data_IF_253576879501
#
_entry.id   IF_253576879501
#
_cell.length_a   1.000
_cell.length_b   1.000
_cell.length_c   1.000
_cell.angle_alpha   90.00
_cell.angle_beta   90.00
_cell.angle_gamma   90.00
#
_symmetry.space_group_name_H-M   'P 1'
#
loop_
_entity.id
_entity.type
_entity.pdbx_description
1 polymer ?
#
# COMPACT_ATOMS: atom_id res chain seq x y z
N UNK A 1 4.76 -22.23 -6.61
CA UNK A 1 4.52 -20.42 -6.32
C UNK A 1 6.00 -20.24 -5.69
N UNK A 2 6.63 -19.11 -6.53
CA UNK A 2 7.51 -18.76 -5.97
C UNK A 2 7.96 -18.48 -4.53
N UNK A 3 8.84 -18.66 -3.61
CA UNK A 3 9.04 -18.39 -2.26
C UNK A 3 8.86 -17.38 -1.93
N UNK A 4 8.08 -16.76 -0.85
CA UNK A 4 7.34 -15.80 -0.26
C UNK A 4 8.71 -14.93 0.12
N UNK A 5 8.46 -13.82 0.29
CA UNK A 5 9.44 -12.72 0.31
C UNK A 5 9.42 -12.59 1.97
N UNK A 6 10.32 -12.34 2.84
CA UNK A 6 9.97 -12.44 4.33
C UNK A 6 9.39 -10.83 4.16
N UNK A 7 8.85 -10.02 5.51
CA UNK A 7 8.68 -8.62 5.75
C UNK A 7 9.83 -7.99 5.58
N UNK A 8 10.03 -6.46 5.21
CA UNK A 8 11.83 -5.65 5.51
C UNK A 8 11.95 -5.62 6.55
N UNK A 9 11.20 -6.56 7.46
CA UNK A 9 11.75 -5.96 9.06
C UNK A 9 10.43 -5.84 9.86
N UNK A 10 10.58 -5.86 10.93
CA UNK A 10 9.28 -5.26 11.99
C UNK A 10 8.19 -3.99 11.76
N UNK A 11 7.34 -4.34 11.42
CA UNK A 11 6.25 -3.04 10.72
C UNK A 11 6.73 -2.53 12.34
N UNK A 12 6.60 -0.47 11.88
CA UNK A 12 6.97 0.63 12.59
C UNK A 12 5.95 0.73 13.37
N UNK A 13 4.46 0.43 12.93
CA UNK A 13 3.60 0.62 13.79
C UNK A 13 3.07 -1.00 14.43
N UNK A 14 2.05 -1.29 15.05
CA UNK A 14 1.26 -2.29 14.88
C UNK A 14 0.46 -2.53 13.87
N UNK A 15 0.69 -4.11 13.29
CA UNK A 15 0.23 -4.37 12.21
C UNK A 15 -1.50 -4.22 12.54
N UNK A 16 -2.14 -4.34 11.38
CA UNK A 16 -3.61 -4.09 11.11
C UNK A 16 -4.05 -5.65 10.18
N UNK A 17 -5.14 -5.79 10.89
CA UNK A 17 -5.63 -7.28 10.33
C UNK A 17 -6.55 -6.33 8.88
N UNK A 18 -6.18 -7.57 7.94
CA UNK A 18 -6.76 -7.00 6.45
C UNK A 18 -7.50 -8.56 6.02
N UNK A 19 -8.79 -8.31 6.01
CA UNK A 19 -9.70 -9.26 5.99
C UNK A 19 -10.10 -9.63 4.13
N UNK A 20 -9.51 -10.51 3.49
CA UNK A 20 -9.91 -11.09 1.88
C UNK A 20 -10.78 -12.46 2.21
N UNK A 21 -11.71 -12.07 2.08
CA UNK A 21 -12.51 -13.60 1.70
C UNK A 21 -12.69 -13.86 3.11
N UNK A 22 -12.20 -14.97 2.94
CA UNK A 22 -11.90 -16.03 4.60
C UNK A 22 -10.48 -15.50 4.71
N UNK A 23 -10.00 -15.03 4.37
CA UNK A 23 -8.23 -15.06 5.04
C UNK A 23 -8.32 -13.85 6.08
N UNK A 24 -7.70 -14.11 7.10
CA UNK A 24 -6.92 -13.04 7.70
C UNK A 24 -5.45 -12.80 7.70
N UNK A 25 -5.14 -11.75 7.27
CA UNK A 25 -3.81 -10.84 6.68
C UNK A 25 -3.56 -9.84 7.41
N UNK A 26 -2.00 -9.67 7.46
CA UNK A 26 -1.49 -8.90 7.98
C UNK A 26 -0.99 -6.95 7.55
N UNK A 27 -0.87 -6.30 7.14
CA UNK A 27 -0.69 -4.94 7.20
C UNK A 27 0.31 -4.17 8.05
N UNK A 28 1.80 -4.39 7.36
CA UNK A 28 2.66 -3.44 8.05
C UNK A 28 3.20 -2.52 7.21
N UNK A 29 4.24 -1.69 7.83
CA UNK A 29 4.67 -0.68 7.24
C UNK A 29 5.84 -0.76 7.95
N UNK A 30 7.15 -0.08 6.75
CA UNK A 30 8.30 -0.01 7.25
C UNK A 30 8.47 1.82 8.03
N UNK A 31 9.52 2.32 9.11
CA UNK A 31 9.76 3.48 9.35
C UNK A 31 9.65 4.54 8.27
N UNK A 32 8.82 5.47 8.13
CA UNK A 32 8.41 6.40 7.19
C UNK A 32 9.81 7.16 7.06
N UNK A 33 10.42 8.01 5.83
CA UNK A 33 11.42 8.68 5.79
C UNK A 33 10.60 10.26 5.12
N UNK A 34 10.90 11.27 6.12
CA UNK A 34 10.31 12.76 5.03
C UNK A 34 11.52 12.58 4.44
N UNK A 35 11.41 13.78 3.35
CA UNK A 35 11.94 14.09 2.24
C UNK A 35 12.13 15.85 2.22
N UNK A 36 12.79 16.17 1.65
CA UNK A 36 12.71 17.67 0.83
C UNK A 36 10.99 17.87 0.40
N UNK A 37 10.59 18.81 0.33
CA UNK A 37 9.40 19.56 -0.36
C UNK A 37 8.63 18.62 -0.04
N UNK A 38 7.98 18.29 1.50
CA UNK A 38 7.35 17.84 2.32
C UNK A 38 6.46 16.16 1.45
N UNK A 39 7.99 15.53 1.04
CA UNK A 39 7.45 14.31 0.56
C UNK A 39 7.41 12.99 1.70
N UNK A 40 6.79 12.26 2.09
CA UNK A 40 6.69 11.12 2.66
C UNK A 40 7.19 9.90 2.28
N UNK A 41 7.71 9.25 2.24
CA UNK A 41 8.36 7.64 1.88
C UNK A 41 8.04 6.67 2.82
N UNK A 42 7.34 5.42 2.51
CA UNK A 42 7.52 4.48 3.46
C UNK A 42 7.54 3.38 2.26
N UNK A 43 7.57 1.99 2.96
CA UNK A 43 7.40 0.61 2.40
C UNK A 43 6.14 -0.12 2.84
N UNK A 44 5.18 -0.32 2.56
CA UNK A 44 3.68 -0.67 3.15
C UNK A 44 3.92 -2.67 2.28
N UNK A 45 3.36 -3.51 3.27
CA UNK A 45 2.85 -4.62 2.67
C UNK A 45 2.06 -5.41 3.46
N UNK A 46 1.64 -6.57 3.17
CA UNK A 46 0.80 -7.44 3.20
C UNK A 46 1.44 -8.76 3.78
N UNK A 47 1.08 -9.87 4.56
CA UNK A 47 1.69 -11.10 5.04
C UNK A 47 0.70 -11.82 5.81
N UNK A 48 0.83 -13.10 5.77
CA UNK A 48 0.86 -14.44 6.35
C UNK A 48 2.07 -14.64 7.15
N UNK A 49 2.08 -15.99 7.83
CA UNK A 49 2.44 -16.44 8.86
C UNK A 49 4.19 -16.88 7.60
N UNK A 50 4.13 -17.30 6.35
CA UNK A 50 5.01 -17.40 5.59
C UNK A 50 5.68 -16.49 4.46
N UNK A 51 5.07 -15.33 4.79
CA UNK A 51 5.89 -14.16 4.16
C UNK A 51 4.79 -13.39 3.34
N UNK A 52 5.04 -12.00 2.86
CA UNK A 52 4.69 -11.07 1.92
C UNK A 52 3.85 -12.42 0.88
N UNK A 53 2.64 -11.78 0.83
CA UNK A 53 1.63 -12.42 0.11
C UNK A 53 1.52 -12.02 -1.51
N UNK A 54 1.43 -12.76 -2.45
CA UNK A 54 1.26 -11.96 -3.81
C UNK A 54 -0.06 -10.92 -4.14
N UNK A 55 -0.12 -10.23 -4.61
CA UNK A 55 -1.38 -9.65 -5.36
C UNK A 55 -2.68 -10.16 -5.73
N UNK A 56 -2.02 -11.72 -6.53
CA UNK A 56 -2.62 -11.90 -6.66
C UNK A 56 -3.82 -13.08 -5.87
N UNK A 57 -3.03 -12.69 -4.25
CA UNK A 57 -3.51 -13.85 -3.12
C UNK A 57 -4.90 -12.46 -2.22
N UNK A 58 -4.91 -11.40 -3.11
CA UNK A 58 -5.60 -10.16 -3.05
C UNK A 58 -6.78 -10.37 -4.10
N UNK A 59 -6.74 -10.53 -5.00
CA UNK A 59 -7.22 -10.42 -6.16
C UNK A 59 -8.74 -10.77 -6.13
N UNK A 60 -9.60 -9.84 -6.96
CA UNK A 60 -11.35 -10.64 -6.96
C UNK A 60 -11.33 -12.14 -6.97
N UNK A 61 -12.44 -12.52 -6.53
CA UNK A 61 -12.93 -13.78 -6.62
C UNK A 61 -13.15 -14.41 -8.29
N UNK A 62 -13.08 -13.27 -9.23
CA UNK A 62 -13.28 -13.91 -10.30
C UNK A 62 -12.27 -14.09 -11.23
N UNK A 63 -10.81 -13.83 -10.59
CA UNK A 63 -9.46 -13.71 -10.97
C UNK A 63 -9.00 -12.11 -11.04
N UNK A 64 -7.36 -12.26 -11.28
CA UNK A 64 -6.93 -11.08 -11.07
C UNK A 64 -7.55 -9.87 -12.95
N UNK A 65 -7.54 -9.28 -12.80
CA UNK A 65 -7.80 -8.18 -14.09
C UNK A 65 -6.49 -7.83 -14.91
N UNK A 66 -6.61 -7.69 -15.83
CA UNK A 66 -5.97 -7.40 -17.25
C UNK A 66 -4.84 -6.29 -16.78
N UNK A 67 -5.04 -4.82 -16.00
CA UNK A 67 -4.58 -4.17 -15.52
C UNK A 67 -3.96 -4.10 -14.45
N UNK A 68 -2.39 -3.65 -14.21
CA UNK A 68 -1.50 -3.78 -12.92
C UNK A 68 -2.71 -3.66 -11.60
N UNK A 69 -1.86 -4.35 -10.45
CA UNK A 69 -2.83 -4.46 -9.22
C UNK A 69 -2.70 -3.06 -8.82
N UNK A 70 -1.86 -1.98 -8.89
CA UNK A 70 -1.25 -0.67 -8.67
C UNK A 70 -2.54 0.52 -9.33
N UNK A 71 -3.06 0.33 -10.45
CA UNK A 71 -3.63 1.06 -11.15
C UNK A 71 -5.25 1.29 -10.65
N UNK A 72 -5.67 -0.27 -9.53
CA UNK A 72 -6.92 -0.10 -8.74
C UNK A 72 -6.14 -0.05 -7.16
N UNK A 73 -5.38 -0.56 -6.66
CA UNK A 73 -4.85 0.25 -5.23
C UNK A 73 -4.05 1.57 -5.25
N UNK A 74 -4.08 2.51 -5.89
CA UNK A 74 -3.45 3.89 -6.71
C UNK A 74 -4.94 4.45 -6.36
N UNK A 75 -5.99 4.62 -6.78
CA UNK A 75 -7.24 5.44 -6.40
C UNK A 75 -7.79 4.90 -4.93
N UNK A 76 -7.77 3.60 -4.56
CA UNK A 76 -7.80 3.67 -3.17
C UNK A 76 -7.22 4.54 -2.23
N UNK A 77 -6.06 4.45 -2.35
CA UNK A 77 -5.48 4.98 -1.34
C UNK A 77 -5.60 6.59 -1.29
N UNK A 78 -5.60 6.82 -2.72
CA UNK A 78 -6.02 8.45 -2.71
C UNK A 78 -6.92 9.17 -2.60
N UNK A 79 -7.93 8.06 -2.69
CA UNK A 79 -8.89 8.64 -2.28
C UNK A 79 -9.45 8.49 -0.28
N UNK A 80 -9.00 7.51 -0.08
CA UNK A 80 -8.80 7.48 1.45
C UNK A 80 -7.86 8.29 2.19
N UNK A 81 -6.93 9.32 1.56
CA UNK A 81 -5.66 10.59 2.24
C UNK A 81 -6.09 11.85 1.22
N UNK A 82 -6.96 11.43 0.95
CA UNK A 82 -8.11 12.82 0.31
C UNK A 82 -7.93 14.27 1.43
N UNK A 83 -6.94 15.21 0.93
CA UNK A 83 -7.07 16.16 2.00
C UNK A 83 -6.14 15.83 3.08
N UNK A 84 -5.33 15.07 2.50
CA UNK A 84 -4.12 15.15 3.35
C UNK A 84 -3.07 15.18 2.44
N UNK A 85 -3.09 15.12 1.34
CA UNK A 85 -1.86 14.67 0.02
C UNK A 85 -2.42 15.77 -0.68
N UNK A 86 -1.30 16.55 -1.07
CA UNK A 86 -1.55 18.14 -1.98
C UNK A 86 -2.39 17.49 -3.26
N UNK A 87 -2.60 18.46 -3.89
CA UNK A 87 -3.26 18.11 -5.24
C UNK A 87 -2.09 19.16 -6.23
N UNK A 88 -1.49 18.67 -7.15
CA UNK A 88 -0.78 18.94 -8.46
C UNK A 88 -1.37 18.77 -9.52
N UNK A 89 -1.80 19.77 -10.55
CA UNK A 89 -2.44 19.74 -11.55
C UNK A 89 -3.19 19.06 -12.01
N UNK A 90 -4.57 19.12 -11.13
CA UNK A 90 -6.09 18.41 -10.86
C UNK A 90 -5.14 16.80 -10.15
N UNK A 91 -4.38 16.67 -9.82
CA UNK A 91 -3.61 14.81 -9.57
C UNK A 91 -2.91 15.00 -7.81
N UNK A 92 -3.74 14.19 -7.61
CA UNK A 92 -2.68 13.88 -6.17
C UNK A 92 -1.67 13.53 -5.85
N UNK A 93 -0.72 14.09 -5.59
CA UNK A 93 0.95 13.98 -5.62
C UNK A 93 1.31 12.56 -4.81
N UNK A 94 1.25 11.72 -5.47
CA UNK A 94 1.01 9.87 -5.10
C UNK A 94 1.78 9.37 -6.14
N UNK A 95 2.82 8.68 -5.93
CA UNK A 95 3.77 7.65 -6.17
C UNK A 95 3.65 6.43 -6.13
N UNK A 96 3.32 5.37 -6.09
CA UNK A 96 3.23 3.87 -5.67
C UNK A 96 4.03 3.10 -6.87
N UNK A 97 4.59 2.42 -6.46
CA UNK A 97 5.32 1.06 -7.01
C UNK A 97 5.51 -0.46 -6.33
N UNK A 98 5.70 -0.99 -7.13
CA UNK A 98 6.16 -2.66 -6.16
C UNK A 98 7.84 -2.56 -5.88
N UNK A 99 7.31 -3.09 -5.10
CA UNK A 99 8.81 -3.04 -4.11
C UNK A 99 10.01 -4.23 -4.77
N UNK A 100 9.05 -5.16 -5.34
CA UNK A 100 9.73 -5.79 -6.40
C UNK A 100 8.54 -6.11 -8.08
N UNK A 101 9.13 -5.35 -8.98
CA UNK A 101 8.36 -6.15 -10.17
C UNK A 101 7.94 -7.10 -10.32
N UNK A 102 6.98 -7.26 -11.55
CA UNK A 102 6.58 -9.16 -11.81
C UNK A 102 7.42 -9.38 -13.07
N UNK A 103 7.94 -10.84 -12.53
CA UNK A 103 9.12 -11.35 -13.68
C UNK A 103 8.27 -11.16 -14.98
N UNK A 104 6.87 -11.26 -14.90
CA UNK A 104 6.17 -11.69 -15.96
C UNK A 104 4.99 -10.06 -16.45
N UNK A 105 5.70 -9.70 -17.17
CA UNK A 105 4.80 -8.14 -17.44
C UNK A 105 2.87 -8.38 -17.96
N UNK A 106 2.98 -9.83 -18.79
CA UNK A 106 1.94 -9.90 -18.77
C UNK A 106 0.82 -10.63 -17.38
N UNK A 107 1.55 -10.77 -16.47
CA UNK A 107 0.72 -11.09 -15.15
C UNK A 107 1.18 -10.51 -14.10
N UNK A 108 0.80 -9.57 -14.02
CA UNK A 108 1.12 -8.52 -13.48
C UNK A 108 0.92 -8.40 -11.58
N UNK A 109 -0.16 -9.49 -11.52
CA UNK A 109 -0.44 -9.36 -9.84
C UNK A 109 0.42 -10.54 -9.31
N UNK A 110 1.33 -11.12 -9.85
CA UNK A 110 2.13 -12.15 -9.54
C UNK A 110 2.91 -11.93 -8.41
N UNK A 111 3.35 -10.44 -8.90
CA UNK A 111 4.50 -9.76 -7.70
C UNK A 111 3.89 -9.76 -6.46
N UNK A 112 4.84 -9.92 -6.00
CA UNK A 112 4.59 -9.42 -3.88
C UNK A 112 3.96 -8.06 -3.70
N UNK A 113 2.97 -8.67 -2.60
CA UNK A 113 2.05 -7.26 -2.34
C UNK A 113 2.85 -6.20 -1.06
N UNK A 114 4.04 -5.97 -1.80
CA UNK A 114 5.27 -4.93 -1.21
C UNK A 114 5.25 -3.57 -1.80
N UNK A 115 4.31 -2.21 -1.30
CA UNK A 115 4.67 -0.94 -1.99
C UNK A 115 5.62 -0.19 -1.22
N UNK A 116 6.55 0.44 -2.47
CA UNK A 116 6.88 1.79 -1.75
C UNK A 116 5.78 3.01 -1.84
N UNK A 117 5.52 3.58 -1.19
CA UNK A 117 4.54 4.57 -1.33
C UNK A 117 5.46 5.79 -0.92
N UNK A 118 5.44 7.13 -2.07
CA UNK A 118 5.60 8.59 -2.05
C UNK A 118 4.54 9.25 -1.74
N UNK A 119 4.32 9.80 -1.03
CA UNK A 119 3.49 11.00 -0.82
C UNK A 119 3.66 12.34 -0.44
N UNK A 120 2.91 13.61 -1.31
CA UNK A 120 3.55 14.98 -1.18
C UNK A 120 2.13 15.16 -0.15
N UNK A 121 2.57 15.52 1.04
CA UNK A 121 1.85 15.65 1.54
C UNK A 121 1.24 17.40 1.77
N UNK A 122 0.10 17.84 2.24
CA UNK A 122 -0.04 19.42 2.75
C UNK A 122 0.46 19.55 3.79
N UNK A 123 1.40 20.50 3.51
CA UNK A 123 1.93 21.20 4.71
C UNK A 123 1.66 21.39 5.74
N UNK A 124 0.74 22.02 5.86
CA UNK A 124 -0.10 22.88 7.19
C UNK A 124 -0.66 21.75 7.83
N UNK A 125 -1.47 20.60 7.25
CA UNK A 125 -2.25 19.31 7.51
C UNK A 125 -1.46 18.50 8.10
N UNK A 126 -0.19 18.61 7.85
CA UNK A 126 0.84 16.87 8.38
C UNK A 126 1.34 17.91 8.98
N UNK A 127 1.42 19.13 9.41
CA UNK A 127 2.69 19.67 10.51
C UNK A 127 1.56 19.55 11.66
N UNK A 128 0.24 19.51 11.84
CA UNK A 128 -0.64 19.58 12.93
C UNK A 128 -0.77 18.14 13.43
N UNK A 129 -0.09 16.58 12.53
CA UNK A 129 -0.25 15.66 13.25
C UNK A 129 1.10 14.81 13.78
N UNK A 130 1.03 14.02 14.74
CA UNK A 130 1.94 13.48 15.35
C UNK A 130 2.64 12.45 14.78
N UNK A 131 3.65 12.11 14.58
CA UNK A 131 4.14 11.42 13.32
C UNK A 131 3.47 9.98 13.38
N UNK A 132 2.93 9.02 14.28
CA UNK A 132 2.74 8.05 14.79
C UNK A 132 0.80 8.40 14.13
N UNK A 133 0.39 9.52 14.62
CA UNK A 133 -0.98 9.61 13.67
C UNK A 133 -1.07 9.56 12.08
N UNK A 134 -0.37 10.24 11.75
CA UNK A 134 0.29 10.23 10.15
C UNK A 134 0.45 8.98 9.26
N UNK A 135 1.66 8.04 10.36
CA UNK A 135 1.97 6.81 10.07
C UNK A 135 0.59 5.85 10.01
N UNK A 136 -0.36 6.30 11.22
CA UNK A 136 -1.44 5.32 10.94
C UNK A 136 -2.48 5.83 9.96
N UNK A 137 -2.86 6.64 10.02
CA UNK A 137 -3.88 7.34 8.70
C UNK A 137 -3.19 6.46 7.11
N UNK A 138 -1.48 6.56 7.47
CA UNK A 138 -1.46 6.18 5.62
C UNK A 138 -1.30 4.27 5.70
N UNK A 139 -0.97 3.76 7.19
CA UNK A 139 -1.06 2.29 7.15
C UNK A 139 -2.76 2.07 7.01
N UNK A 140 -3.71 2.36 7.48
CA UNK A 140 -5.32 2.34 7.02
C UNK A 140 -5.67 2.36 5.92
N UNK A 141 -5.31 3.44 5.18
CA UNK A 141 -5.19 3.67 4.14
C UNK A 141 -5.16 2.62 3.13
N UNK A 142 -3.71 2.16 3.00
CA UNK A 142 -3.50 0.98 2.40
C UNK A 142 -4.46 -0.66 2.80
N UNK A 143 -4.29 -0.38 4.35
CA UNK A 143 -5.08 -1.71 4.20
C UNK A 143 -6.28 -2.00 4.08
N UNK A 144 -6.97 -0.58 4.06
CA UNK A 144 -9.01 -0.33 3.02
C UNK A 144 -8.48 -0.39 1.77
N UNK A 145 -7.67 -0.03 1.07
CA UNK A 145 -7.49 -0.27 -0.12
C UNK A 145 -7.48 -1.75 -0.64
N UNK A 146 -6.33 -2.40 0.25
CA UNK A 146 -5.94 -4.00 -0.11
C UNK A 146 -7.44 -4.84 0.09
N UNK A 147 -8.05 -4.30 1.48
CA UNK A 147 -9.50 -4.96 1.14
C UNK A 147 -10.29 -4.63 0.15
N UNK A 148 -10.33 -3.67 -0.32
CA UNK A 148 -11.16 -2.86 -1.50
C UNK A 148 -10.72 -4.08 -2.85
N UNK A 149 -9.45 -4.04 -3.27
CA UNK A 149 -9.29 -4.74 -4.12
C UNK A 149 -9.82 -6.59 -4.42
N UNK A 150 -10.43 -7.04 -3.38
CA UNK A 150 -10.85 -8.17 -3.54
C UNK A 150 -12.47 -7.87 -3.81
N UNK A 151 -13.24 -7.16 -3.52
CA UNK A 151 -14.29 -6.53 -4.06
C UNK A 151 -14.43 -6.02 -5.04
N UNK A 152 -13.96 -5.67 -6.15
CA UNK A 152 -13.84 -4.64 -7.20
C UNK A 152 -13.06 -5.36 -8.66
#
# INVERSE_FOLDING_TARGET
MPERLPPPGPSFLREQDVRVGDRLLRAGMGRPSALPDDWYLCVLWVADETGIVAFSDVAPAAGPPADPPLARLGPAITGELAGLIREEGGRLAVRLGPVVPPDDPARPWRCPLAVRAALGLEPMRAATMRPNELASAVLTAFRRGVEGLHRR
#
